data_IF_390534207947
#
_entry.id   IF_390534207947
#
_cell.length_a   1.000
_cell.length_b   1.000
_cell.length_c   1.000
_cell.angle_alpha   90.00
_cell.angle_beta   90.00
_cell.angle_gamma   90.00
#
_symmetry.space_group_name_H-M   'P 1'
#
loop_
_entity.id
_entity.type
_entity.pdbx_description
1 polymer ?
#
# COMPACT_ATOMS: atom_id res chain seq x y z
N UNK A 1 -6.82 1.70 5.92
CA UNK A 1 -5.66 1.56 6.01
C UNK A 1 -5.39 0.15 7.55
N UNK A 2 -3.93 -0.72 7.74
CA UNK A 2 -4.17 -1.36 7.95
C UNK A 2 -2.74 -1.23 8.71
N UNK A 3 -2.35 -1.16 10.06
CA UNK A 3 -1.02 -0.48 11.04
C UNK A 3 -0.50 -1.81 10.99
N UNK A 4 1.04 -1.89 10.49
CA UNK A 4 1.79 -2.94 10.42
C UNK A 4 3.19 -2.71 10.82
N UNK A 5 3.39 -2.73 12.29
CA UNK A 5 4.48 -2.05 13.06
C UNK A 5 6.11 -3.15 12.58
N UNK A 6 5.28 -4.41 12.08
CA UNK A 6 6.39 -5.33 11.63
C UNK A 6 6.25 -5.60 10.57
N UNK A 7 7.00 -6.54 9.83
CA UNK A 7 7.44 -7.03 8.99
C UNK A 7 6.19 -8.40 9.31
N UNK A 8 6.67 -9.39 10.64
CA UNK A 8 5.95 -10.02 11.32
C UNK A 8 4.51 -10.10 11.31
N UNK A 9 4.33 -9.24 11.58
CA UNK A 9 2.68 -8.58 12.24
C UNK A 9 2.24 -8.28 10.53
N UNK A 10 2.37 -7.84 9.68
CA UNK A 10 1.63 -7.82 8.75
C UNK A 10 1.27 -8.91 8.10
N UNK A 11 2.53 -10.05 8.44
CA UNK A 11 1.79 -11.77 7.69
C UNK A 11 1.53 -12.13 8.62
N UNK A 12 1.15 -11.96 9.78
CA UNK A 12 0.51 -12.65 10.77
C UNK A 12 -1.11 -12.04 10.47
N UNK A 13 -1.48 -10.42 10.37
CA UNK A 13 -2.50 -9.86 9.79
C UNK A 13 -3.19 -10.72 8.43
N UNK A 14 -2.48 -11.03 7.40
CA UNK A 14 -2.47 -11.25 5.99
C UNK A 14 -3.05 -12.53 5.97
N UNK A 15 -2.35 -13.99 7.07
CA UNK A 15 -2.99 -15.43 6.93
C UNK A 15 -4.00 -15.16 8.00
N UNK A 16 -4.29 -14.52 8.90
CA UNK A 16 -5.60 -14.56 9.81
C UNK A 16 -6.56 -13.97 8.82
N UNK A 17 -6.39 -12.74 8.23
CA UNK A 17 -7.50 -12.54 7.28
C UNK A 17 -8.07 -13.72 6.22
N UNK A 18 -7.03 -14.53 5.53
CA UNK A 18 -7.27 -15.46 4.65
C UNK A 18 -7.90 -16.63 5.24
N UNK A 19 -7.93 -16.93 6.73
CA UNK A 19 -8.17 -18.25 7.10
C UNK A 19 -9.66 -17.64 8.37
N UNK A 20 -9.58 -16.60 8.28
CA UNK A 20 -10.88 -16.58 9.40
C UNK A 20 -11.86 -15.38 8.46
N UNK A 21 -11.63 -15.24 7.68
CA UNK A 21 -12.81 -14.28 7.00
C UNK A 21 -13.15 -15.03 5.59
N UNK A 22 -12.32 -16.11 5.51
CA UNK A 22 -12.39 -16.51 3.68
C UNK A 22 -12.12 -15.34 2.58
N UNK A 23 -11.27 -13.66 3.38
CA UNK A 23 -11.13 -12.93 2.60
C UNK A 23 -10.19 -13.24 1.31
N UNK A 24 -10.98 -13.64 0.07
CA UNK A 24 -9.74 -13.38 -1.13
C UNK A 24 -9.63 -12.29 -1.66
N UNK A 25 -8.56 -11.45 -0.99
CA UNK A 25 -8.06 -10.15 -1.80
C UNK A 25 -6.81 -10.93 -2.26
N UNK A 26 -7.14 -10.71 -3.65
CA UNK A 26 -5.54 -10.96 -4.89
C UNK A 26 -4.73 -10.19 -4.63
N UNK A 27 -4.82 -8.97 -3.79
CA UNK A 27 -3.36 -8.16 -3.73
C UNK A 27 -3.35 -7.31 -2.61
N UNK A 28 -2.68 -6.87 -1.80
CA UNK A 28 -2.40 -6.24 -0.86
C UNK A 28 -1.16 -5.11 -1.49
N UNK A 29 -1.49 -3.77 -0.97
CA UNK A 29 -1.07 -2.66 -0.56
C UNK A 29 0.34 -2.45 0.50
N UNK A 30 1.59 -2.28 -0.18
CA UNK A 30 2.38 -1.81 1.10
C UNK A 30 2.58 -0.47 0.95
N UNK A 31 2.08 0.54 2.14
CA UNK A 31 2.67 1.88 1.64
C UNK A 31 3.54 2.61 2.37
N UNK A 32 4.66 2.65 1.95
CA UNK A 32 5.61 3.15 2.15
C UNK A 32 6.27 4.61 2.16
N UNK A 33 6.02 4.92 3.50
CA UNK A 33 5.97 6.46 3.75
C UNK A 33 6.67 6.62 5.69
N UNK A 34 7.22 8.04 5.59
CA UNK A 34 7.71 8.06 6.90
C UNK A 34 6.90 9.49 7.56
N UNK A 35 6.18 10.36 8.88
CA UNK A 35 5.78 10.98 9.17
C UNK A 35 5.80 12.28 8.69
N UNK A 36 7.32 12.36 8.34
CA UNK A 36 8.02 13.60 7.77
C UNK A 36 8.18 13.69 6.55
N UNK A 37 7.60 13.25 5.70
CA UNK A 37 7.51 13.23 4.39
C UNK A 37 6.18 13.95 4.03
N UNK A 38 6.15 14.69 3.00
CA UNK A 38 5.13 15.52 2.57
C UNK A 38 3.80 14.71 2.07
N UNK A 39 4.18 13.30 1.75
CA UNK A 39 2.87 12.43 1.13
C UNK A 39 2.63 11.40 2.42
N UNK A 40 3.66 11.53 3.14
CA UNK A 40 3.19 10.67 4.73
C UNK A 40 1.88 11.77 5.24
N UNK A 41 2.46 13.11 5.70
CA UNK A 41 1.53 14.11 6.35
C UNK A 41 0.48 13.79 5.32
N UNK A 42 0.17 13.90 4.36
CA UNK A 42 -1.07 13.87 3.52
C UNK A 42 -1.67 12.67 3.69
N UNK A 43 -1.42 11.67 4.07
CA UNK A 43 -2.28 10.40 4.17
C UNK A 43 -2.35 10.08 5.42
N UNK A 44 -1.64 10.86 6.77
CA UNK A 44 -2.00 10.75 8.14
C UNK A 44 -3.17 11.82 8.51
N UNK A 45 -3.23 12.76 7.38
CA UNK A 45 -4.12 13.74 7.95
C UNK A 45 -5.13 13.15 7.66
N UNK A 46 -5.68 12.13 6.87
CA UNK A 46 -7.11 11.54 6.65
C UNK A 46 -6.55 10.13 6.75
N UNK A 47 -5.94 9.67 7.77
CA UNK A 47 -5.80 8.12 8.25
C UNK A 47 -7.00 7.40 9.06
N UNK A 48 -7.85 8.65 9.61
CA UNK A 48 -9.35 7.97 10.02
C UNK A 48 -10.30 7.23 8.97
N UNK A 49 -10.08 8.39 8.32
CA UNK A 49 -11.61 8.07 7.21
C UNK A 49 -10.86 6.71 6.40
N UNK A 50 -9.02 6.53 6.23
CA UNK A 50 -8.77 5.48 5.32
C UNK A 50 -8.51 3.92 5.64
N UNK A 51 -8.87 4.60 7.19
CA UNK A 51 -8.84 2.82 8.10
C UNK A 51 -10.04 2.40 8.04
N UNK A 52 -11.06 2.88 8.02
CA UNK A 52 -12.42 2.76 7.67
C UNK A 52 -12.86 2.30 6.33
N UNK A 53 -12.57 3.06 5.33
CA UNK A 53 -12.33 2.37 3.82
C UNK A 53 -11.73 1.28 3.49
N UNK A 54 -10.79 0.92 3.91
CA UNK A 54 -9.79 0.08 3.33
C UNK A 54 -10.22 -1.57 4.11
N UNK A 55 -10.21 -2.64 3.86
CA UNK A 55 -10.49 -3.79 4.06
C UNK A 55 -11.23 -4.79 3.91
N UNK A 56 -12.10 -4.21 2.64
CA UNK A 56 -13.27 -5.18 2.52
C UNK A 56 -12.87 -5.66 1.16
N UNK A 57 -11.79 -5.17 0.42
CA UNK A 57 -11.33 -6.28 -0.87
C UNK A 57 -9.91 -6.35 -1.36
N UNK A 58 -9.26 -4.96 -1.01
CA UNK A 58 -7.41 -4.40 -0.83
C UNK A 58 -7.32 -4.39 0.99
N UNK A 59 -6.28 -4.68 1.44
CA UNK A 59 -5.66 -4.38 2.60
C UNK A 59 -4.44 -3.55 2.31
N UNK A 60 -4.37 -2.09 2.89
CA UNK A 60 -2.94 -1.08 2.61
C UNK A 60 -2.73 -1.38 4.28
N UNK A 61 -1.45 -1.75 4.00
CA UNK A 61 -0.40 -1.53 5.18
C UNK A 61 0.27 -0.72 5.24
N UNK A 62 0.47 -0.22 6.67
CA UNK A 62 1.60 0.88 6.85
C UNK A 62 2.71 0.75 7.73
N UNK A 63 4.00 0.19 6.86
CA UNK A 63 4.83 -0.43 7.91
C UNK A 63 5.43 0.79 9.07
N UNK A 64 5.95 0.39 9.83
CA UNK A 64 6.32 1.20 11.18
C UNK A 64 5.34 2.12 11.74
N UNK A 65 3.89 1.71 11.80
CA UNK A 65 2.87 2.34 12.22
C UNK A 65 2.17 1.04 13.31
N UNK A 66 2.10 1.36 14.17
CA UNK A 66 1.32 0.40 15.35
C UNK A 66 0.57 1.02 16.39
N UNK A 67 -0.65 1.01 17.04
CA UNK A 67 -1.59 1.41 17.78
C UNK A 67 -1.35 0.64 19.50
N UNK A 68 -0.76 -0.47 19.37
CA UNK A 68 -0.65 -1.16 20.78
C UNK A 68 0.91 -1.01 20.81
N UNK A 69 1.34 -1.61 22.06
CA UNK A 69 2.69 -1.49 22.58
C UNK A 69 3.47 -0.90 22.47
N UNK A 70 3.32 0.41 22.29
CA UNK A 70 4.04 1.62 21.87
C UNK A 70 5.30 1.93 23.28
N UNK A 71 5.09 1.41 24.44
CA UNK A 71 6.21 1.37 25.80
C UNK A 71 7.11 0.34 25.20
N UNK A 72 7.13 -0.66 24.13
CA UNK A 72 8.01 -1.12 23.85
C UNK A 72 9.01 -1.13 22.95
N UNK A 73 8.85 0.46 22.27
CA UNK A 73 9.75 1.20 20.93
C UNK A 73 9.73 2.50 21.44
N UNK A 74 11.49 2.36 22.08
CA UNK A 74 11.61 3.77 22.70
C UNK A 74 12.07 5.04 21.88
N UNK A 75 11.54 4.77 20.17
CA UNK A 75 12.00 5.65 19.46
C UNK A 75 10.22 6.04 18.99
N UNK A 76 9.65 5.31 19.47
CA UNK A 76 8.15 6.45 19.39
C UNK A 76 7.63 7.24 19.18
N UNK A 77 6.92 8.03 18.24
CA UNK A 77 6.54 8.75 17.74
C UNK A 77 4.59 9.07 17.53
N UNK A 78 3.76 9.75 18.51
CA UNK A 78 2.55 9.48 17.83
C UNK A 78 2.20 10.55 17.15
N UNK A 79 1.79 9.93 15.92
CA UNK A 79 0.99 10.40 14.86
C UNK A 79 -0.20 10.92 14.12
N UNK A 80 -0.99 10.02 14.80
CA UNK A 80 -2.80 10.24 14.29
C UNK A 80 -3.49 9.77 15.63
N UNK A 81 -4.80 9.33 15.94
CA UNK A 81 -5.67 9.26 16.57
C UNK A 81 -7.01 8.48 15.74
N UNK A 82 -7.25 7.28 15.89
CA UNK A 82 -7.88 6.72 15.30
C UNK A 82 -9.12 6.07 16.03
N UNK A 83 -10.10 6.62 16.28
CA UNK A 83 -11.58 6.00 17.19
C UNK A 83 -11.02 5.74 18.61
N UNK A 84 -9.97 7.11 19.27
CA UNK A 84 -9.95 7.05 20.48
C UNK A 84 -8.30 6.42 20.68
N UNK A 85 -8.00 5.19 19.77
CA UNK A 85 -6.82 4.85 19.82
C UNK A 85 -5.87 5.58 19.42
N UNK A 86 -4.39 5.72 20.02
CA UNK A 86 -3.39 6.48 19.25
C UNK A 86 -2.35 5.52 18.58
N UNK A 87 -2.42 6.18 17.58
CA UNK A 87 -0.86 5.51 16.47
C UNK A 87 0.07 6.42 16.41
N UNK A 88 1.15 5.54 16.72
CA UNK A 88 2.48 6.10 16.57
C UNK A 88 3.59 5.19 15.99
N UNK A 89 4.15 6.35 15.01
CA UNK A 89 5.10 5.61 14.75
C UNK A 89 6.27 4.94 14.77
N UNK A 90 7.87 4.18 14.78
CA UNK A 90 9.28 3.66 15.10
C UNK A 90 9.72 3.54 13.63
N UNK A 91 10.83 4.52 13.80
CA UNK A 91 11.63 4.67 12.77
C UNK A 91 12.59 3.06 12.85
N UNK A 92 12.72 3.03 13.75
CA UNK A 92 13.36 1.65 14.01
C UNK A 92 12.71 0.16 13.18
N UNK A 93 11.41 0.09 13.44
CA UNK A 93 10.82 -0.98 13.08
C UNK A 93 10.58 -0.56 11.52
N UNK A 94 9.89 0.82 11.04
CA UNK A 94 10.42 0.82 9.19
C UNK A 94 11.53 0.63 8.97
N UNK A 95 12.56 0.74 9.35
CA UNK A 95 13.64 0.34 8.85
C UNK A 95 14.28 -1.14 8.75
N UNK A 96 13.70 -1.78 9.74
CA UNK A 96 13.50 -2.85 9.96
C UNK A 96 12.65 -3.89 8.85
N UNK A 97 11.43 -3.29 8.33
CA UNK A 97 10.41 -3.57 7.73
C UNK A 97 10.87 -3.66 6.18
N UNK A 98 11.50 -2.46 5.94
CA UNK A 98 11.70 -2.29 4.78
C UNK A 98 12.39 -2.96 4.52
N UNK A 99 14.12 -3.05 5.20
CA UNK A 99 15.06 -4.28 5.03
C UNK A 99 14.47 -5.78 4.56
N UNK A 100 13.75 -6.00 5.00
CA UNK A 100 13.05 -7.16 4.99
C UNK A 100 12.12 -7.33 3.72
N UNK A 101 11.47 -6.71 3.31
CA UNK A 101 11.17 -6.06 1.86
C UNK A 101 12.06 -6.22 0.86
N UNK A 102 12.96 -5.61 1.30
CA UNK A 102 14.61 -5.50 -0.12
C UNK A 102 14.77 -6.97 0.09
N UNK A 103 15.21 -7.59 0.90
CA UNK A 103 15.53 -9.25 0.71
C UNK A 103 14.59 -10.50 0.17
N UNK A 104 13.61 -9.51 0.11
CA UNK A 104 12.39 -11.09 -0.03
C UNK A 104 12.10 -10.30 -2.06
N UNK A 105 12.27 -8.68 -2.42
CA UNK A 105 12.09 -8.34 -3.78
C UNK A 105 13.30 -8.04 -4.52
N UNK A 106 13.15 -7.40 -5.28
CA UNK A 106 14.75 -6.80 -6.60
C UNK A 106 14.42 -5.43 -5.77
N UNK A 107 13.22 -4.79 -5.00
CA UNK A 107 13.23 -3.65 -4.55
C UNK A 107 14.19 -2.98 -3.90
N UNK A 108 14.34 -1.24 -4.06
CA UNK A 108 15.53 -1.08 -2.87
C UNK A 108 14.77 0.13 -2.83
N UNK A 109 14.48 0.92 -1.38
CA UNK A 109 13.45 1.59 -0.70
C UNK A 109 14.87 3.22 -1.09
N UNK A 110 13.89 3.86 -1.85
CA UNK A 110 14.44 5.45 -2.22
C UNK A 110 14.26 6.51 -1.31
N UNK A 111 14.14 6.09 -0.50
CA UNK A 111 14.25 7.65 0.99
C UNK A 111 12.93 8.10 0.55
N UNK A 112 11.84 8.30 -0.11
CA UNK A 112 10.79 8.90 -0.75
C UNK A 112 9.79 7.83 -0.54
N UNK A 113 8.21 8.18 -0.48
CA UNK A 113 6.83 7.64 -0.15
C UNK A 113 6.93 6.89 -1.29
N UNK A 114 6.69 5.52 -1.15
CA UNK A 114 6.10 4.77 -2.32
C UNK A 114 5.04 4.12 -1.98
N UNK A 115 4.17 3.28 -3.01
CA UNK A 115 2.61 2.49 -2.80
C UNK A 115 3.32 0.93 -3.47
N UNK A 116 3.46 -0.40 -3.15
CA UNK A 116 3.90 -1.27 -3.37
C UNK A 116 2.68 -2.09 -3.72
N UNK A 117 2.21 -2.51 -4.69
CA UNK A 117 1.38 -3.87 -4.96
C UNK A 117 2.00 -5.05 -5.24
N UNK A 118 1.64 -5.80 -4.04
CA UNK A 118 2.05 -7.64 -4.05
C UNK A 118 0.87 -8.30 -4.40
N UNK A 119 0.67 -9.42 -5.15
CA UNK A 119 -0.01 -10.31 -5.87
C UNK A 119 -0.41 -11.19 -4.03
N UNK A 120 -1.55 -11.41 -4.12
CA UNK A 120 -1.87 -12.78 -2.68
C UNK A 120 -2.27 -14.29 -4.21
N UNK A 121 -1.03 -14.85 -3.75
CA UNK A 121 -1.72 -16.30 -4.93
C UNK A 121 -1.80 -17.60 -3.25
N UNK A 122 -3.58 -18.11 -3.01
CA UNK A 122 -3.39 -18.89 -2.20
C UNK A 122 -3.31 -18.25 -0.71
N UNK A 123 -3.58 -16.98 -0.66
CA UNK A 123 -3.44 -16.65 0.83
C UNK A 123 -2.09 -16.17 1.11
N UNK A 124 -0.69 -16.23 0.03
CA UNK A 124 0.56 -15.98 0.40
C UNK A 124 1.17 -15.33 -0.49
N UNK A 125 1.95 -14.19 0.33
CA UNK A 125 2.40 -12.96 -1.04
C UNK A 125 3.57 -13.63 -2.03
N UNK A 126 3.06 -13.20 -3.46
CA UNK A 126 4.06 -13.37 -4.09
C UNK A 126 4.92 -11.83 -4.21
N UNK A 127 6.39 -12.47 -4.44
CA UNK A 127 7.24 -11.25 -4.31
C UNK A 127 8.70 -11.43 -5.26
N UNK A 128 7.96 -11.88 -6.50
CA UNK A 128 8.89 -12.00 -7.84
C UNK A 128 8.45 -10.90 -8.69
N UNK A 129 7.04 -10.71 -8.50
CA UNK A 129 6.50 -10.00 -9.35
C UNK A 129 6.07 -8.61 -8.44
N UNK A 130 6.33 -7.38 -8.50
CA UNK A 130 5.60 -6.41 -7.56
C UNK A 130 5.55 -4.98 -8.58
N UNK A 131 4.46 -4.31 -8.29
CA UNK A 131 4.11 -2.74 -9.01
C UNK A 131 4.42 -1.82 -8.15
N UNK A 132 5.00 -1.21 -8.38
CA UNK A 132 5.82 0.17 -7.39
C UNK A 132 4.97 1.76 -8.01
N UNK A 133 4.67 2.45 -7.41
CA UNK A 133 3.93 4.18 -7.37
C UNK A 133 5.02 4.60 -6.86
N UNK A 134 5.85 5.97 -7.34
CA UNK A 134 6.59 6.71 -6.77
C UNK A 134 5.79 7.95 -6.51
N UNK A 135 5.52 8.00 -5.29
CA UNK A 135 4.50 9.09 -4.70
C UNK A 135 4.77 10.74 -4.75
N UNK A 136 5.69 10.48 -3.75
CA UNK A 136 6.60 12.08 -4.08
C UNK A 136 6.94 12.33 -5.74
N UNK A 137 7.36 11.87 -6.30
CA UNK A 137 7.72 12.13 -7.92
C UNK A 137 6.35 12.25 -8.38
N UNK A 138 5.27 12.11 -8.32
CA UNK A 138 4.04 12.04 -9.20
C UNK A 138 3.54 13.34 -8.51
N UNK A 139 3.92 13.75 -7.08
CA UNK A 139 3.25 14.72 -6.46
C UNK A 139 3.78 15.89 -6.82
N UNK A 140 5.16 16.05 -6.48
CA UNK A 140 6.39 17.03 -7.51
C UNK A 140 6.08 17.63 -8.32
N UNK A 141 5.66 16.61 -9.80
CA UNK A 141 5.86 16.92 -10.93
C UNK A 141 4.04 17.27 -11.25
N UNK A 142 3.43 16.96 -10.05
CA UNK A 142 1.98 17.69 -10.37
C UNK A 142 1.32 16.55 -11.31
N UNK A 143 1.27 14.99 -11.44
CA UNK A 143 0.86 14.01 -11.84
C UNK A 143 -0.17 13.89 -11.27
N UNK A 144 0.03 13.86 -9.58
CA UNK A 144 -1.53 13.98 -9.13
C UNK A 144 -1.57 15.15 -8.04
N UNK A 145 -2.93 15.71 -7.49
CA UNK A 145 -2.55 16.61 -6.55
C UNK A 145 -2.69 16.66 -4.96
N UNK A 146 -2.86 15.19 -5.18
CA UNK A 146 -2.49 14.82 -3.50
C UNK A 146 -2.18 13.18 -3.02
N UNK A 147 -1.80 13.05 -2.66
CA UNK A 147 -1.50 11.06 -2.42
C UNK A 147 -2.85 11.22 -2.02
N UNK A 148 -3.30 11.64 -0.92
CA UNK A 148 -4.69 10.80 -0.40
C UNK A 148 -6.22 11.04 -1.40
N UNK A 149 -6.22 12.09 -2.69
CA UNK A 149 -6.63 12.15 -3.85
C UNK A 149 -6.59 10.67 -4.45
N UNK A 150 -5.26 10.32 -5.14
CA UNK A 150 -4.96 9.13 -5.27
C UNK A 150 -5.30 7.91 -4.96
N UNK A 151 -4.52 8.12 -3.59
CA UNK A 151 -5.20 6.49 -2.80
C UNK A 151 -6.89 6.10 -2.80
N UNK A 152 -7.70 7.03 -2.49
CA UNK A 152 -9.00 7.37 -2.76
C UNK A 152 -9.09 7.08 -3.95
N UNK A 153 -8.61 7.39 -5.18
CA UNK A 153 -9.32 6.73 -6.37
C UNK A 153 -8.59 5.26 -6.55
N UNK A 154 -7.81 4.38 -6.12
CA UNK A 154 -7.37 3.50 -6.10
C UNK A 154 -8.29 2.67 -5.19
N UNK A 155 -8.88 3.16 -3.86
CA UNK A 155 -9.66 2.26 -3.38
C UNK A 155 -10.93 1.86 -3.65
N UNK A 156 -11.80 2.81 -4.22
CA UNK A 156 -12.70 2.93 -5.35
C UNK A 156 -12.84 1.77 -6.26
N UNK A 157 -11.73 2.02 -6.87
CA UNK A 157 -11.34 1.26 -7.98
C UNK A 157 -11.53 -0.42 -7.42
N UNK A 158 -10.71 -0.70 -6.72
CA UNK A 158 -10.94 -2.02 -6.34
C UNK A 158 -11.94 -2.55 -5.51
N UNK A 159 -12.69 -1.41 -4.75
CA UNK A 159 -14.37 -1.53 -4.27
C UNK A 159 -15.42 -2.22 -5.68
N UNK A 160 -15.15 -1.90 -7.20
CA UNK A 160 -15.77 -2.10 -7.82
C UNK A 160 -15.83 -3.39 -8.12
N UNK A 161 -17.11 -3.81 -8.15
CA UNK A 161 -16.90 -5.47 -8.29
C UNK A 161 -16.55 -5.82 -10.08
N UNK A 162 -17.18 -4.57 -11.12
CA UNK A 162 -16.96 -5.31 -12.58
C UNK A 162 -15.27 -4.56 -12.53
N UNK A 163 -14.49 -3.69 -12.08
CA UNK A 163 -13.43 -3.76 -12.19
C UNK A 163 -12.18 -5.62 -11.47
N UNK A 164 -12.64 -5.84 -10.44
CA UNK A 164 -12.49 -7.31 -9.83
C UNK A 164 -12.62 -8.08 -10.63
N UNK A 165 -13.56 -8.23 -11.44
CA UNK A 165 -14.45 -9.58 -12.55
C UNK A 165 -13.47 -9.40 -13.78
N UNK A 166 -13.02 -8.54 -13.98
CA UNK A 166 -11.63 -8.30 -14.55
C UNK A 166 -10.61 -8.25 -14.55
N UNK A 167 -10.25 -8.10 -13.64
CA UNK A 167 -8.88 -8.51 -12.78
C UNK A 167 -8.92 -10.21 -12.12
N UNK A 168 -9.87 -10.45 -11.72
CA UNK A 168 -10.11 -11.87 -11.53
C UNK A 168 -9.19 -13.10 -12.47
N UNK A 169 -9.31 -12.59 -13.86
CA UNK A 169 -8.24 -13.04 -14.39
C UNK A 169 -7.10 -14.15 -13.86
N UNK A 170 -7.00 -15.23 -13.97
CA UNK A 170 -6.26 -16.27 -13.31
C UNK A 170 -4.81 -15.57 -12.90
N UNK A 171 -4.17 -15.12 -11.68
CA UNK A 171 -3.45 -14.67 -10.78
C UNK A 171 -1.95 -14.98 -11.54
N UNK A 172 -2.35 -16.46 -11.68
CA UNK A 172 -1.41 -17.51 -11.80
C UNK A 172 -0.59 -17.34 -13.50
N UNK A 173 -1.26 -16.35 -13.54
CA UNK A 173 -0.60 -15.85 -15.52
C UNK A 173 0.47 -14.68 -15.20
N UNK A 174 1.43 -15.06 -16.19
CA UNK A 174 2.34 -14.27 -16.28
C UNK A 174 2.80 -12.92 -15.87
N UNK A 175 1.13 -12.10 -16.88
CA UNK A 175 0.94 -10.99 -17.26
C UNK A 175 0.07 -10.24 -15.94
N UNK A 176 -0.33 -11.02 -14.64
CA UNK A 176 -1.35 -10.54 -14.04
C UNK A 176 -1.18 -8.90 -13.12
N UNK A 177 -0.04 -8.82 -13.45
CA UNK A 177 0.84 -7.42 -12.68
C UNK A 177 0.66 -6.69 -13.84
N UNK A 178 0.68 -6.51 -14.82
CA UNK A 178 0.49 -5.90 -16.23
C UNK A 178 -1.21 -5.58 -16.29
N UNK A 179 -1.78 -6.78 -16.20
CA UNK A 179 -3.38 -6.27 -16.32
C UNK A 179 -4.01 -5.20 -15.17
N UNK A 180 -3.37 -5.38 -13.93
CA UNK A 180 -3.70 -4.33 -12.87
C UNK A 180 -3.20 -2.62 -13.01
N UNK A 181 -1.88 -2.91 -13.24
CA UNK A 181 -1.27 -1.60 -13.86
C UNK A 181 -2.08 -0.82 -14.92
N UNK A 182 -2.68 -1.60 -16.00
CA UNK A 182 -3.69 -1.46 -16.95
C UNK A 182 -4.81 -0.70 -16.57
N UNK A 183 -5.76 -1.88 -15.64
CA UNK A 183 -6.81 -1.66 -14.94
C UNK A 183 -6.74 -0.28 -14.00
N UNK A 184 -5.69 -0.06 -13.24
CA UNK A 184 -5.16 0.93 -12.61
C UNK A 184 -5.54 2.53 -13.36
N UNK A 185 -4.22 2.17 -14.31
CA UNK A 185 -4.02 3.72 -15.17
C UNK A 185 -5.41 4.07 -16.09
N UNK A 186 -5.98 2.77 -16.41
CA UNK A 186 -7.26 3.57 -17.41
C UNK A 186 -8.54 3.84 -16.54
N UNK A 187 -8.85 3.28 -15.50
CA UNK A 187 -9.94 3.95 -14.46
C UNK A 187 -9.37 5.40 -13.46
N UNK A 188 -8.39 5.46 -13.67
CA UNK A 188 -7.85 6.97 -13.13
C UNK A 188 -8.70 8.04 -13.78
N UNK A 189 -9.42 8.81 -12.63
CA UNK A 189 -9.99 10.38 -13.54
C UNK A 189 -9.38 11.05 -14.92
N UNK A 190 -9.50 12.17 -15.61
CA UNK A 190 -9.36 13.25 -15.96
C UNK A 190 -7.76 13.06 -16.56
N UNK A 191 -7.76 11.64 -17.68
CA UNK A 191 -6.24 11.36 -18.28
C UNK A 191 -4.90 11.68 -17.09
N UNK A 192 -5.79 10.89 -15.35
CA UNK A 192 -4.12 10.92 -15.11
C UNK A 192 -3.39 9.84 -15.06
N UNK A 193 -4.37 8.87 -15.59
CA UNK A 193 -3.11 7.54 -16.06
C UNK A 193 -2.25 7.73 -17.07
N UNK A 194 -2.59 8.37 -18.19
CA UNK A 194 -1.88 9.25 -19.34
C UNK A 194 -0.82 9.86 -18.85
N UNK A 195 -0.88 10.83 -17.50
CA UNK A 195 -0.15 11.17 -17.34
C UNK A 195 1.44 10.60 -16.40
N UNK A 196 0.77 9.23 -15.65
CA UNK A 196 1.30 8.92 -15.02
C UNK A 196 2.26 8.20 -15.70
N UNK A 197 1.60 7.43 -16.83
CA UNK A 197 2.15 6.30 -18.04
C UNK A 197 3.24 7.20 -18.58
N UNK A 198 3.34 8.17 -19.07
CA UNK A 198 3.97 9.25 -19.94
C UNK A 198 5.34 10.00 -18.60
N UNK A 199 5.15 9.96 -17.37
CA UNK A 199 6.02 10.86 -16.71
C UNK A 199 6.57 9.13 -16.04
N UNK A 200 6.52 7.91 -16.12
CA UNK A 200 6.90 6.73 -15.82
C UNK A 200 7.07 6.95 -14.85
N UNK A 201 6.55 7.16 -13.72
CA UNK A 201 6.04 7.45 -12.49
C UNK A 201 5.92 5.95 -11.61
N UNK A 202 5.58 4.43 -12.20
CA UNK A 202 5.54 3.37 -11.93
C UNK A 202 6.99 2.18 -12.13
N UNK A 203 6.94 1.13 -11.80
CA UNK A 203 7.71 0.21 -12.28
C UNK A 203 7.37 -0.96 -12.05
N UNK A 204 7.50 -2.06 -12.77
CA UNK A 204 7.34 -3.36 -12.26
C UNK A 204 8.45 -4.00 -12.28
N UNK A 205 8.70 -4.96 -11.28
CA UNK A 205 9.96 -5.42 -10.90
C UNK A 205 9.57 -7.08 -11.36
N UNK A 206 10.47 -7.53 -12.19
CA UNK A 206 10.26 -9.10 -12.04
C UNK A 206 11.19 -10.07 -11.03
#
# INVERSE_FOLDING_TARGET
MINALTYEEMIKKINNNYIERGLRNDYIGVFITRPDLESGKNILNSLDYYHHLTGRNVNFYLPGFGSYWGENYPDKETVAKIDGTEWYFSNEQFVKFTRKLERKTKWVYSGESELILLPLIDGKIEFDKILIFYLDDMLRDGAIKSVSAFFQQLSRLFESKSTLSEIHVDLRKDNAIELIKGAILKNLPYGIGDVITRGNYFVIMN
#
